data_IF_749195529519
#
_entry.id   IF_749195529519
#
_cell.length_a   1.000
_cell.length_b   1.000
_cell.length_c   1.000
_cell.angle_alpha   90.00
_cell.angle_beta   90.00
_cell.angle_gamma   90.00
#
_symmetry.space_group_name_H-M   'P 1'
#
loop_
_entity.id
_entity.type
_entity.pdbx_description
1 polymer ?
#
# COMPACT_ATOMS: atom_id res chain seq x y z
N UNK A 1 14.20 -17.65 -19.33
CA UNK A 1 12.78 -17.17 -19.50
C UNK A 1 12.19 -16.70 -17.76
N UNK A 2 11.74 -15.30 -17.45
CA UNK A 2 11.53 -15.02 -16.34
C UNK A 2 10.11 -15.15 -16.18
N UNK A 3 10.36 -16.34 -14.80
CA UNK A 3 8.82 -16.57 -14.09
C UNK A 3 8.36 -15.61 -13.27
N UNK A 4 6.70 -15.20 -13.62
CA UNK A 4 6.24 -14.19 -13.47
C UNK A 4 5.02 -14.67 -12.20
N UNK A 5 4.95 -14.20 -11.00
CA UNK A 5 4.46 -14.72 -9.87
C UNK A 5 3.36 -13.00 -9.54
N UNK A 6 2.28 -13.35 -9.41
CA UNK A 6 1.31 -11.86 -9.09
C UNK A 6 2.01 -11.84 -7.49
N UNK A 7 2.68 -10.25 -7.57
CA UNK A 7 2.01 -9.64 -6.46
C UNK A 7 0.92 -9.22 -5.83
N UNK A 8 0.25 -9.52 -4.59
CA UNK A 8 -1.05 -8.87 -4.25
C UNK A 8 -0.82 -7.50 -4.23
N UNK A 9 -2.47 -6.88 -4.45
CA UNK A 9 -2.58 -5.73 -4.33
C UNK A 9 -2.55 -5.16 -2.87
N UNK A 10 -2.37 -4.13 -2.32
CA UNK A 10 -2.55 -3.31 -0.99
C UNK A 10 -4.18 -4.15 -0.60
N UNK A 11 -4.91 -3.93 -1.84
CA UNK A 11 -6.81 -3.87 -1.66
C UNK A 11 -6.75 -5.38 -1.31
N UNK A 12 -6.29 -6.15 -2.39
CA UNK A 12 -6.66 -7.73 -2.17
C UNK A 12 -6.05 -7.90 -0.50
N UNK A 13 -5.15 -7.71 -0.05
CA UNK A 13 -4.67 -8.07 1.45
C UNK A 13 -5.58 -7.44 2.40
N UNK A 14 -6.08 -6.63 2.34
CA UNK A 14 -7.38 -5.98 3.34
C UNK A 14 -8.42 -6.65 2.54
N UNK A 15 -9.10 -7.34 2.17
CA UNK A 15 -10.35 -8.50 1.78
C UNK A 15 -10.56 -8.78 3.18
N UNK A 16 -9.82 -9.51 3.07
CA UNK A 16 -9.70 -10.91 4.92
C UNK A 16 -9.69 -10.25 5.92
N UNK A 17 -9.80 -8.50 5.72
CA UNK A 17 -9.82 -8.28 7.26
C UNK A 17 -10.83 -7.66 7.91
N UNK A 18 -11.82 -8.01 6.98
CA UNK A 18 -13.36 -7.27 7.89
C UNK A 18 -13.45 -8.26 9.43
N UNK A 19 -14.29 -7.63 10.32
CA UNK A 19 -14.08 -7.77 11.54
C UNK A 19 -13.56 -8.77 12.31
N UNK A 20 -12.02 -8.28 12.11
CA UNK A 20 -10.89 -8.63 12.86
C UNK A 20 -10.43 -7.77 13.84
N UNK A 21 -10.09 -7.88 14.66
CA UNK A 21 -9.99 -7.05 16.00
C UNK A 21 -8.73 -7.80 16.95
N UNK A 22 -7.92 -8.85 16.29
CA UNK A 22 -6.70 -8.91 16.85
C UNK A 22 -5.51 -9.36 15.96
N UNK A 23 -4.57 -8.39 16.11
CA UNK A 23 -3.71 -8.11 14.53
C UNK A 23 -2.11 -8.76 15.62
N UNK A 24 -1.32 -9.67 14.85
CA UNK A 24 0.33 -9.77 15.22
C UNK A 24 1.00 -9.59 13.60
N UNK A 25 1.90 -8.62 13.76
CA UNK A 25 3.01 -8.38 13.23
C UNK A 25 4.42 -9.02 12.75
N UNK A 26 4.59 -9.99 11.53
CA UNK A 26 5.70 -10.82 11.57
C UNK A 26 6.76 -10.36 10.46
N UNK A 27 7.64 -9.76 10.75
CA UNK A 27 8.87 -9.82 10.22
C UNK A 27 9.74 -10.84 9.97
N UNK A 28 10.44 -11.48 8.45
CA UNK A 28 11.18 -12.42 7.91
C UNK A 28 12.38 -11.75 7.79
N UNK A 29 13.19 -12.73 8.81
CA UNK A 29 14.57 -12.48 9.40
C UNK A 29 15.43 -12.43 7.90
N UNK A 30 16.13 -11.44 7.72
CA UNK A 30 16.81 -11.05 6.12
C UNK A 30 16.19 -11.82 4.67
N UNK A 31 14.87 -11.84 4.65
CA UNK A 31 14.51 -11.62 3.03
C UNK A 31 14.49 -12.52 2.58
N UNK A 32 14.93 -12.14 1.14
CA UNK A 32 15.84 -13.30 0.22
C UNK A 32 16.59 -14.17 0.67
N UNK A 33 17.49 -13.83 1.63
CA UNK A 33 18.43 -14.70 1.73
C UNK A 33 17.97 -16.10 2.53
N UNK A 34 16.79 -15.89 2.88
CA UNK A 34 16.48 -17.35 3.39
C UNK A 34 15.68 -18.90 2.69
N UNK A 35 15.66 -17.98 0.95
CA UNK A 35 15.81 -18.91 -0.08
C UNK A 35 17.16 -19.42 -0.74
N UNK A 36 17.22 -20.87 -0.44
CA UNK A 36 17.95 -21.35 -1.26
C UNK A 36 17.78 -21.24 -2.87
N UNK A 37 19.22 -21.25 -3.65
CA UNK A 37 19.47 -21.30 -5.28
C UNK A 37 20.33 -22.80 -5.55
N UNK A 38 18.88 -22.80 -6.39
CA UNK A 38 19.18 -24.06 -7.31
C UNK A 38 20.54 -24.12 -7.69
N UNK A 39 21.65 -25.22 -7.79
CA UNK A 39 22.74 -25.25 -8.75
C UNK A 39 23.28 -24.87 -9.36
N UNK A 40 22.52 -25.09 -10.45
CA UNK A 40 22.61 -24.12 -11.96
C UNK A 40 22.24 -22.80 -11.76
N UNK A 41 21.49 -22.12 -11.04
CA UNK A 41 21.44 -20.52 -10.71
C UNK A 41 22.62 -19.88 -10.01
N UNK A 42 23.24 -20.30 -9.77
CA UNK A 42 24.42 -19.77 -8.71
C UNK A 42 25.55 -19.28 -9.10
N UNK A 43 25.92 -20.15 -10.82
CA UNK A 43 26.91 -19.35 -11.57
C UNK A 43 26.88 -18.34 -12.09
N UNK A 44 25.74 -17.82 -12.15
CA UNK A 44 25.33 -16.89 -12.82
C UNK A 44 25.08 -15.43 -11.72
N UNK A 45 25.71 -15.65 -10.03
CA UNK A 45 25.65 -14.66 -9.58
C UNK A 45 27.05 -14.59 -9.20
N UNK A 46 28.23 -15.10 -9.94
CA UNK A 46 29.36 -15.47 -9.28
C UNK A 46 29.74 -13.48 -9.36
N UNK A 47 30.49 -13.25 -8.57
CA UNK A 47 31.58 -12.15 -8.29
C UNK A 47 32.62 -12.38 -8.20
N UNK A 48 33.53 -10.97 -8.37
CA UNK A 48 34.71 -11.08 -7.84
C UNK A 48 35.37 -10.25 -6.58
N UNK A 49 36.31 -10.94 -6.09
CA UNK A 49 36.93 -10.20 -4.60
C UNK A 49 37.92 -10.12 -4.67
N UNK A 50 39.13 -9.20 -3.84
CA UNK A 50 40.37 -9.40 -4.00
C UNK A 50 40.94 -10.47 -3.15
N UNK A 51 40.21 -11.33 -2.61
CA UNK A 51 40.85 -13.15 -2.02
C UNK A 51 40.05 -13.97 -3.08
N UNK A 52 39.66 -13.89 -3.86
CA UNK A 52 39.25 -14.73 -5.47
C UNK A 52 37.57 -14.57 -5.76
N UNK A 53 36.97 -15.61 -6.84
CA UNK A 53 36.05 -15.53 -6.84
C UNK A 53 34.43 -16.62 -5.96
N UNK A 54 33.80 -16.02 -5.93
CA UNK A 54 32.41 -16.27 -4.76
C UNK A 54 30.97 -15.95 -5.67
N UNK A 55 30.59 -17.02 -5.53
CA UNK A 55 28.72 -17.10 -5.90
C UNK A 55 27.98 -17.46 -4.62
N UNK A 56 26.44 -16.41 -5.01
CA UNK A 56 25.41 -16.87 -3.93
C UNK A 56 25.38 -17.99 -3.57
N UNK A 57 24.68 -18.59 -2.79
CA UNK A 57 24.53 -20.52 -1.69
C UNK A 57 22.72 -19.90 -2.19
N UNK A 58 22.24 -18.47 -1.88
CA UNK A 58 20.90 -18.01 -1.32
C UNK A 58 20.64 -16.68 -2.50
N UNK A 59 19.23 -16.50 -2.72
CA UNK A 59 18.49 -15.69 -3.54
C UNK A 59 19.06 -14.21 -2.84
N UNK A 60 19.40 -13.43 -3.54
CA UNK A 60 20.62 -12.35 -3.47
C UNK A 60 19.37 -10.89 -3.83
N UNK A 61 19.87 -10.11 -3.63
CA UNK A 61 19.19 -8.17 -3.94
C UNK A 61 19.68 -8.11 -5.42
N UNK A 62 18.84 -7.41 -6.07
CA UNK A 62 19.28 -7.50 -8.03
C UNK A 62 18.78 -8.23 -8.49
N UNK A 63 18.40 -8.91 -8.16
CA UNK A 63 17.68 -10.04 -9.62
C UNK A 63 16.44 -9.71 -9.97
N UNK A 64 15.97 -9.36 -10.99
CA UNK A 64 14.50 -8.85 -11.36
C UNK A 64 13.11 -9.50 -10.77
N UNK A 65 13.67 -10.94 -11.01
CA UNK A 65 12.48 -11.87 -10.32
C UNK A 65 12.28 -12.10 -9.09
N UNK A 66 13.37 -12.26 -7.95
CA UNK A 66 13.69 -12.49 -6.99
C UNK A 66 12.74 -12.01 -5.88
N UNK A 67 12.06 -10.72 -6.27
CA UNK A 67 10.48 -10.11 -5.41
C UNK A 67 9.35 -11.35 -6.05
N UNK A 68 9.24 -11.56 -6.81
CA UNK A 68 7.77 -12.64 -7.20
C UNK A 68 8.09 -13.83 -6.88
N UNK A 69 9.38 -14.41 -6.96
CA UNK A 69 9.65 -15.95 -6.67
C UNK A 69 9.82 -16.06 -5.04
N UNK A 70 10.27 -14.82 -4.22
CA UNK A 70 10.18 -14.83 -2.90
C UNK A 70 8.75 -14.57 -2.45
N UNK A 71 7.89 -14.05 -3.14
CA UNK A 71 6.49 -13.74 -2.23
C UNK A 71 5.62 -14.93 -2.25
N UNK A 72 6.00 -15.34 -4.16
CA UNK A 72 4.93 -16.60 -4.23
C UNK A 72 5.89 -17.77 -3.06
N UNK A 73 7.09 -18.14 -2.67
CA UNK A 73 7.44 -19.14 -1.69
C UNK A 73 6.64 -18.89 0.06
N UNK A 74 6.76 -17.86 0.08
CA UNK A 74 6.06 -17.49 1.35
C UNK A 74 5.08 -17.63 1.05
N UNK A 75 4.05 -17.21 -0.09
CA UNK A 75 2.34 -17.41 0.15
C UNK A 75 2.40 -18.82 0.46
N UNK A 76 3.34 -19.68 -0.43
CA UNK A 76 3.08 -21.29 -0.53
C UNK A 76 2.76 -21.55 0.63
N UNK A 77 4.12 -21.19 1.61
CA UNK A 77 4.09 -22.08 3.26
C UNK A 77 2.99 -21.45 4.21
N UNK A 78 2.52 -20.32 3.71
CA UNK A 78 0.74 -19.90 4.49
C UNK A 78 -0.55 -20.04 3.83
N UNK A 79 -0.08 -20.46 3.19
CA UNK A 79 -1.26 -21.19 1.94
C UNK A 79 -1.94 -21.86 2.43
N UNK A 80 -3.80 -21.51 2.99
CA UNK A 80 -4.55 -22.24 3.01
C UNK A 80 -4.66 -22.04 5.20
N UNK A 81 -4.38 -21.49 5.25
CA UNK A 81 -4.42 -20.51 6.83
C UNK A 81 -5.28 -19.56 6.96
N UNK A 82 -6.24 -19.20 7.61
CA UNK A 82 -7.36 -18.20 6.92
C UNK A 82 -6.54 -16.85 8.06
N UNK A 83 -7.14 -16.22 7.54
CA UNK A 83 -6.53 -14.74 7.86
C UNK A 83 -5.16 -14.43 8.23
N UNK A 84 -4.37 -14.76 7.20
CA UNK A 84 -2.82 -14.23 7.16
C UNK A 84 -2.96 -13.53 5.57
N UNK A 85 -2.69 -12.28 6.03
CA UNK A 85 -1.99 -11.73 4.73
C UNK A 85 -0.29 -11.36 4.69
N UNK A 86 0.12 -11.36 3.58
CA UNK A 86 1.66 -11.87 3.49
C UNK A 86 1.78 -10.26 2.57
N UNK A 87 3.00 -9.48 2.02
CA UNK A 87 4.05 -8.90 1.21
C UNK A 87 5.13 -8.91 1.63
N UNK A 88 5.96 -9.37 0.71
CA UNK A 88 7.24 -9.72 0.78
C UNK A 88 7.94 -10.23 2.74
N UNK A 89 8.39 -9.35 2.69
CA UNK A 89 9.01 -9.64 4.18
C UNK A 89 7.90 -9.08 5.68
N UNK A 90 6.79 -8.33 5.43
CA UNK A 90 5.98 -8.19 5.87
C UNK A 90 4.57 -9.50 5.98
N UNK A 91 4.23 -9.96 7.51
CA UNK A 91 3.19 -10.85 7.04
C UNK A 91 1.93 -10.31 8.85
N UNK A 92 1.01 -10.40 8.10
CA UNK A 92 -0.17 -9.95 9.30
C UNK A 92 -0.72 -11.07 9.08
N UNK A 93 -1.09 -11.63 10.82
CA UNK A 93 -2.42 -12.48 11.47
C UNK A 93 -2.88 -12.09 11.83
N UNK A 94 -4.27 -12.39 11.35
CA UNK A 94 -5.37 -11.37 12.32
C UNK A 94 -6.51 -12.90 12.39
N UNK A 95 -7.42 -11.93 13.34
CA UNK A 95 -8.61 -12.54 13.77
C UNK A 95 -9.73 -11.94 14.35
N UNK A 96 -11.07 -12.39 14.59
CA UNK A 96 -12.13 -11.48 15.11
C UNK A 96 -11.89 -11.36 16.64
N UNK A 97 -11.21 -12.48 17.09
CA UNK A 97 -11.11 -12.48 18.80
C UNK A 97 -9.61 -13.01 19.04
N UNK A 98 -9.38 -12.99 20.13
CA UNK A 98 -7.77 -13.91 20.80
C UNK A 98 -7.90 -15.09 20.04
N UNK A 99 -8.51 -15.96 20.70
CA UNK A 99 -8.70 -17.44 20.03
C UNK A 99 -8.56 -17.66 18.93
N UNK A 100 -9.28 -17.05 18.03
CA UNK A 100 -9.33 -17.80 16.84
C UNK A 100 -7.60 -17.02 16.58
N UNK A 101 -7.43 -15.79 16.51
CA UNK A 101 -6.16 -15.51 16.35
C UNK A 101 -4.94 -15.95 16.58
N UNK A 102 -4.69 -16.56 17.68
CA UNK A 102 -3.67 -17.33 18.91
C UNK A 102 -3.70 -18.39 17.93
N UNK A 103 -4.97 -19.33 17.65
CA UNK A 103 -4.58 -20.67 16.42
C UNK A 103 -3.92 -20.27 15.43
N UNK A 104 -4.63 -19.14 14.57
CA UNK A 104 -3.84 -18.85 13.14
C UNK A 104 -2.48 -18.62 13.64
N UNK A 105 -2.11 -17.98 14.42
CA UNK A 105 -0.90 -17.49 14.82
C UNK A 105 0.46 -18.75 15.13
N UNK A 106 -0.37 -19.54 16.04
CA UNK A 106 0.37 -21.21 15.82
C UNK A 106 0.41 -21.87 14.28
N UNK A 107 -0.43 -21.83 14.00
CA UNK A 107 -0.32 -22.40 12.35
C UNK A 107 0.50 -21.95 11.75
N UNK A 108 0.70 -20.72 11.53
CA UNK A 108 1.84 -19.77 10.93
C UNK A 108 3.21 -20.21 11.79
N UNK A 109 3.20 -20.22 12.44
CA UNK A 109 4.61 -20.88 13.07
C UNK A 109 5.13 -22.03 12.94
N UNK A 110 3.74 -23.50 13.42
CA UNK A 110 4.81 -24.52 12.80
C UNK A 110 4.64 -24.84 11.22
N UNK A 111 4.25 -24.01 10.43
CA UNK A 111 4.56 -23.78 9.05
C UNK A 111 5.98 -23.49 8.80
N UNK A 112 6.16 -22.09 9.74
CA UNK A 112 7.40 -21.41 9.31
C UNK A 112 9.05 -22.14 10.03
N UNK A 113 8.65 -22.80 10.81
CA UNK A 113 9.33 -24.05 11.71
C UNK A 113 9.66 -24.77 10.42
N UNK A 114 8.78 -26.04 10.37
CA UNK A 114 8.61 -27.14 9.43
C UNK A 114 9.47 -26.48 7.88
N UNK A 115 9.12 -25.12 7.37
CA UNK A 115 9.97 -24.95 6.29
C UNK A 115 11.51 -23.77 6.57
N UNK A 116 12.13 -23.82 7.85
CA UNK A 116 13.09 -23.47 8.54
C UNK A 116 13.17 -22.23 7.97
N UNK A 117 12.16 -21.45 7.80
CA UNK A 117 11.54 -19.77 7.95
C UNK A 117 12.19 -19.20 9.77
N UNK A 118 13.10 -18.21 9.46
CA UNK A 118 13.08 -17.59 10.51
C UNK A 118 12.48 -16.11 10.82
N UNK A 119 12.01 -15.71 12.06
CA UNK A 119 11.22 -14.55 11.95
C UNK A 119 12.41 -13.52 12.67
N UNK A 120 12.36 -12.19 12.78
CA UNK A 120 12.78 -10.97 13.58
C UNK A 120 11.85 -10.56 14.48
N UNK A 121 12.79 -11.37 15.84
CA UNK A 121 11.74 -10.59 16.67
C UNK A 121 11.93 -9.43 17.39
N UNK A 122 12.43 -8.74 17.43
CA UNK A 122 12.95 -7.48 17.82
C UNK A 122 11.63 -6.63 16.58
N UNK A 123 11.68 -6.72 15.26
CA UNK A 123 10.57 -6.27 14.53
C UNK A 123 9.28 -6.71 14.65
N UNK A 124 8.22 -7.99 15.58
CA UNK A 124 7.28 -8.47 15.76
C UNK A 124 6.54 -8.04 16.67
N UNK A 125 5.38 -7.82 16.22
CA UNK A 125 4.38 -7.54 17.50
C UNK A 125 3.14 -8.39 17.33
N UNK A 126 3.36 -9.07 18.63
CA UNK A 126 2.30 -9.75 18.67
C UNK A 126 0.61 -9.56 19.65
N UNK A 127 -0.59 -9.81 19.01
CA UNK A 127 -1.70 -10.03 20.21
C UNK A 127 -2.32 -8.27 19.79
N UNK A 128 -2.40 -7.48 19.80
CA UNK A 128 -2.66 -6.09 19.28
C UNK A 128 -3.98 -5.94 18.52
N UNK A 129 -4.59 -4.68 18.92
CA UNK A 129 -5.64 -4.08 18.60
C UNK A 129 -5.52 -3.30 17.29
N UNK A 130 -4.40 -3.03 17.24
CA UNK A 130 -3.83 -1.72 16.30
C UNK A 130 -2.71 -1.94 15.52
N UNK A 131 -1.98 -2.00 14.36
CA UNK A 131 -1.39 -2.28 13.80
C UNK A 131 -0.85 -1.70 12.13
N UNK A 132 0.41 -1.36 12.38
CA UNK A 132 1.16 -0.83 11.11
C UNK A 132 1.46 -1.60 9.98
N UNK A 133 0.40 -1.79 8.74
CA UNK A 133 1.06 -2.73 7.59
C UNK A 133 1.05 -2.21 6.37
N UNK A 134 2.27 -2.05 5.76
CA UNK A 134 1.81 -1.37 4.44
C UNK A 134 1.62 0.08 4.24
N UNK A 135 2.10 0.65 5.15
CA UNK A 135 1.87 2.49 5.20
C UNK A 135 0.44 2.34 5.38
N UNK A 136 -0.38 1.73 5.97
CA UNK A 136 -1.60 1.45 6.79
C UNK A 136 -1.34 1.26 8.32
N UNK A 137 -2.77 1.87 9.06
CA UNK A 137 -2.53 1.41 10.34
C UNK A 137 -4.11 0.81 10.23
N UNK A 138 -3.95 -0.59 10.56
CA UNK A 138 -5.19 -1.27 10.60
C UNK A 138 -5.47 -1.57 12.17
N UNK A 139 -6.95 -1.06 12.11
CA UNK A 139 -7.68 -1.40 13.40
C UNK A 139 -9.56 -2.29 13.66
N UNK A 140 -9.70 -2.52 14.89
CA UNK A 140 -11.47 -3.06 14.89
C UNK A 140 -12.27 -1.79 13.91
N UNK A 141 -12.02 -0.72 14.56
CA UNK A 141 -12.63 0.48 13.90
C UNK A 141 -12.72 0.31 11.68
N UNK A 142 -11.61 0.18 11.40
CA UNK A 142 -11.06 -0.53 10.42
C UNK A 142 -9.65 0.18 9.56
N UNK A 143 -9.70 1.00 8.54
CA UNK A 143 -8.00 1.42 7.80
C UNK A 143 -8.02 3.24 7.94
N UNK A 144 -7.11 3.45 8.49
CA UNK A 144 -6.53 4.80 8.46
C UNK A 144 -4.99 5.04 7.87
N UNK A 145 -4.52 5.91 7.40
CA UNK A 145 -3.46 6.13 6.96
C UNK A 145 -2.51 6.03 8.09
N UNK A 146 -0.91 5.47 7.70
CA UNK A 146 -0.19 5.35 8.83
C UNK A 146 0.19 6.53 9.38
N UNK A 147 0.39 6.56 10.85
CA UNK A 147 0.96 7.87 11.59
C UNK A 147 2.09 8.24 10.81
N UNK A 148 2.69 7.68 10.95
CA UNK A 148 4.03 8.07 10.26
C UNK A 148 4.36 8.95 8.53
N UNK A 149 3.23 8.48 7.90
CA UNK A 149 3.06 9.09 6.51
C UNK A 149 2.20 10.29 6.20
N UNK A 150 1.39 10.40 7.48
CA UNK A 150 0.68 11.53 7.73
C UNK A 150 1.56 12.57 8.46
N UNK A 151 2.39 12.38 9.40
CA UNK A 151 3.52 13.33 10.17
C UNK A 151 4.69 13.42 8.81
N UNK A 152 4.47 12.94 7.81
CA UNK A 152 5.78 13.00 6.76
C UNK A 152 5.04 14.35 6.05
N UNK A 153 3.86 14.22 5.50
CA UNK A 153 3.11 15.16 4.66
C UNK A 153 2.75 16.64 5.32
N UNK A 154 2.68 15.89 6.52
CA UNK A 154 2.29 17.71 7.55
C UNK A 154 3.62 17.98 7.75
N UNK A 155 4.78 17.56 7.62
CA UNK A 155 5.90 18.38 8.15
C UNK A 155 6.69 18.86 6.62
N UNK A 156 6.07 18.32 5.33
CA UNK A 156 6.57 18.59 4.43
C UNK A 156 6.61 20.18 4.16
N UNK A 157 7.73 20.70 3.70
CA UNK A 157 7.88 22.23 3.36
C UNK A 157 7.45 22.65 2.36
N UNK A 158 7.06 23.83 2.06
CA UNK A 158 6.54 24.47 0.64
C UNK A 158 7.22 24.03 0.15
N UNK A 159 7.08 23.26 -1.32
CA UNK A 159 8.28 22.90 -2.57
C UNK A 159 8.28 23.95 -3.09
N UNK A 160 9.46 24.11 -3.40
CA UNK A 160 10.82 25.05 -4.73
C UNK A 160 10.56 24.36 -6.03
N UNK A 161 11.04 23.17 -6.30
CA UNK A 161 11.42 22.76 -7.33
C UNK A 161 10.14 21.74 -7.80
N UNK A 162 9.75 21.60 -9.08
CA UNK A 162 9.36 20.45 -9.54
C UNK A 162 9.28 19.12 -9.18
N UNK A 163 10.80 18.44 -8.60
CA UNK A 163 10.84 17.39 -8.25
C UNK A 163 10.21 17.19 -6.60
N UNK A 164 10.40 18.35 -5.68
CA UNK A 164 9.84 18.41 -4.59
C UNK A 164 8.17 18.51 -4.63
N UNK A 165 7.72 18.94 -5.91
CA UNK A 165 5.94 18.95 -6.12
C UNK A 165 5.85 17.33 -6.29
N UNK A 166 6.63 16.81 -7.21
CA UNK A 166 6.56 15.33 -7.29
C UNK A 166 6.47 14.59 -5.95
N UNK A 167 7.44 14.70 -5.54
CA UNK A 167 7.57 13.85 -4.09
C UNK A 167 6.48 14.26 -3.00
N UNK A 168 6.28 14.85 -2.99
CA UNK A 168 5.02 15.18 -2.06
C UNK A 168 3.64 15.12 -2.82
N UNK A 169 3.25 15.35 -4.36
CA UNK A 169 2.63 14.37 -4.99
C UNK A 169 2.63 12.62 -4.72
N UNK A 170 3.58 12.13 -4.86
CA UNK A 170 3.67 10.76 -4.63
C UNK A 170 3.28 10.14 -3.09
N UNK A 171 3.34 11.51 -2.32
CA UNK A 171 3.35 10.88 -0.78
C UNK A 171 1.43 11.00 -0.61
N UNK A 172 0.85 12.34 -1.04
CA UNK A 172 -0.64 12.16 -1.36
C UNK A 172 -1.31 11.24 -1.90
N UNK A 173 -0.74 11.03 -3.31
CA UNK A 173 -1.68 9.92 -4.27
C UNK A 173 -1.58 8.75 -3.42
N UNK A 174 -0.25 7.89 -2.87
CA UNK A 174 -0.52 6.76 -2.40
C UNK A 174 -1.70 7.02 -0.85
N UNK A 175 -1.59 7.75 -0.07
CA UNK A 175 -2.99 8.03 0.77
C UNK A 175 -3.90 8.65 -0.15
N UNK A 176 -4.43 8.49 -1.57
CA UNK A 176 -5.71 9.15 -1.79
C UNK A 176 -6.86 8.56 -1.96
N UNK A 177 -7.30 7.42 -1.65
CA UNK A 177 -8.30 6.12 -0.70
C UNK A 177 -9.09 7.00 0.04
N UNK A 178 -8.10 7.81 1.26
CA UNK A 178 -8.84 8.46 2.12
C UNK A 178 -8.89 9.57 1.79
N UNK A 179 -9.03 10.71 0.62
CA UNK A 179 -9.12 11.96 0.42
C UNK A 179 -10.12 12.13 -0.76
N UNK A 180 -11.28 12.64 -0.10
CA UNK A 180 -12.07 12.95 -1.44
C UNK A 180 -11.43 14.16 -1.94
N UNK A 181 -12.21 14.25 -3.24
CA UNK A 181 -11.91 15.21 -4.51
C UNK A 181 -10.22 15.46 -4.80
N UNK A 182 -9.67 14.60 -4.24
CA UNK A 182 -8.42 14.85 -4.55
C UNK A 182 -7.78 15.25 -5.95
N UNK A 183 -8.66 14.93 -6.60
CA UNK A 183 -8.09 15.37 -8.52
C UNK A 183 -8.49 17.09 -8.35
N UNK A 184 -9.78 17.45 -7.78
CA UNK A 184 -9.57 18.78 -7.36
C UNK A 184 -8.90 19.54 -6.85
N UNK A 185 -8.73 19.19 -5.58
CA UNK A 185 -7.94 19.86 -4.69
C UNK A 185 -6.51 19.74 -5.40
N UNK A 186 -5.57 18.72 -6.16
CA UNK A 186 -4.50 18.62 -6.44
C UNK A 186 -4.20 19.47 -7.80
N UNK A 187 -5.36 20.16 -8.43
CA UNK A 187 -5.23 20.39 -9.70
C UNK A 187 -4.07 21.61 -10.62
N UNK A 188 -4.08 22.57 -8.91
CA UNK A 188 -3.39 23.43 -9.30
C UNK A 188 -1.64 23.20 -9.33
N UNK A 189 -1.21 21.95 -8.49
CA UNK A 189 0.03 21.74 -8.74
C UNK A 189 0.70 20.66 -9.45
N UNK A 190 -0.85 20.08 -10.40
CA UNK A 190 -0.50 19.08 -11.17
C UNK A 190 0.43 19.34 -12.65
N UNK A 191 0.15 20.99 -12.84
CA UNK A 191 0.83 21.70 -13.71
C UNK A 191 2.99 21.59 -13.56
N UNK A 192 2.81 21.11 -12.40
CA UNK A 192 4.53 20.83 -11.89
C UNK A 192 5.08 19.87 -12.43
N UNK A 193 4.24 18.82 -12.22
CA UNK A 193 4.62 17.15 -12.27
C UNK A 193 5.28 16.56 -13.97
N UNK A 194 4.56 17.57 -14.42
CA UNK A 194 4.85 17.59 -16.15
C UNK A 194 6.09 17.74 -16.15
N UNK A 195 6.78 16.90 -17.51
CA UNK A 195 8.45 16.53 -18.20
C UNK A 195 9.00 18.07 -18.46
N UNK A 196 7.97 19.05 -18.77
CA UNK A 196 8.42 20.44 -19.18
C UNK A 196 9.14 21.31 -17.79
N UNK A 197 8.72 20.85 -16.87
CA UNK A 197 9.14 21.99 -15.58
C UNK A 197 10.08 20.89 -14.69
N UNK A 198 10.74 20.04 -15.38
CA UNK A 198 11.41 19.48 -14.59
C UNK A 198 12.38 19.75 -13.80
N UNK A 199 12.93 20.92 -14.60
CA UNK A 199 14.21 22.04 -14.12
C UNK A 199 14.26 23.30 -13.77
N UNK A 200 12.99 23.33 -13.99
CA UNK A 200 12.49 24.97 -13.43
C UNK A 200 12.22 25.24 -12.04
N UNK A 201 12.47 26.76 -11.63
CA UNK A 201 12.08 27.20 -10.64
C UNK A 201 10.53 26.94 -10.47
N UNK A 202 9.79 26.90 -9.44
CA UNK A 202 8.52 26.58 -9.24
C UNK A 202 7.91 27.99 -8.79
N UNK A 203 7.03 28.95 -9.10
CA UNK A 203 6.79 30.08 -8.56
C UNK A 203 5.09 29.31 -8.15
N UNK A 204 5.20 29.64 -6.34
CA UNK A 204 4.00 29.11 -5.57
C UNK A 204 3.07 30.46 -5.45
N UNK A 205 2.31 30.45 -6.44
CA UNK A 205 1.35 31.61 -6.63
C UNK A 205 0.04 30.96 -5.10
N UNK A 206 -0.92 31.69 -5.47
CA UNK A 206 -2.13 31.67 -3.99
C UNK A 206 -2.41 30.53 -4.29
N UNK A 207 -3.19 30.11 -5.35
CA UNK A 207 -3.79 28.78 -6.04
C UNK A 207 -2.62 27.52 -5.51
N UNK A 208 -1.71 27.44 -5.88
CA UNK A 208 -0.76 26.25 -5.60
C UNK A 208 -0.34 26.24 -3.69
N UNK A 209 0.19 27.54 -3.21
CA UNK A 209 -0.01 27.35 -1.78
C UNK A 209 -1.38 26.86 -1.63
N UNK A 210 -2.57 27.33 -1.62
CA UNK A 210 -4.08 27.04 -1.11
C UNK A 210 -4.08 25.28 -1.46
N UNK A 211 -3.73 25.11 -2.56
CA UNK A 211 -3.96 23.29 -2.66
C UNK A 211 -3.05 22.87 -2.11
N UNK A 212 -1.91 22.99 -2.16
CA UNK A 212 -1.16 22.16 -1.08
C UNK A 212 -1.48 22.33 0.78
N UNK A 213 -1.76 23.32 0.79
CA UNK A 213 -2.23 23.15 2.71
C UNK A 213 -3.70 22.65 2.28
N UNK A 214 -4.46 22.73 1.58
CA UNK A 214 -5.83 21.86 1.68
C UNK A 214 -5.74 20.37 1.27
N UNK A 215 -4.53 19.95 0.68
CA UNK A 215 -4.09 18.82 0.77
C UNK A 215 -3.78 18.33 2.14
N UNK A 216 -2.82 18.70 2.89
CA UNK A 216 -2.48 19.03 4.23
C UNK A 216 -3.92 18.84 5.27
N UNK A 217 -4.48 19.17 4.88
CA UNK A 217 -5.53 19.74 6.27
C UNK A 217 -6.65 18.32 5.97
N UNK A 218 -6.56 17.99 4.53
CA UNK A 218 -7.89 16.84 3.75
C UNK A 218 -7.48 15.55 4.88
N UNK A 219 -5.34 15.55 4.82
CA UNK A 219 -5.02 14.08 5.29
C UNK A 219 -5.02 14.25 7.12
N UNK A 220 -5.08 15.68 7.39
CA UNK A 220 -5.24 15.74 9.19
C UNK A 220 -6.53 15.19 9.13
N UNK A 221 -7.42 15.49 8.79
CA UNK A 221 -8.98 15.27 8.93
C UNK A 221 -9.49 14.01 8.52
N UNK A 222 -8.66 13.31 8.60
CA UNK A 222 -9.14 12.16 7.32
C UNK A 222 -10.30 11.58 8.40
N UNK A 223 -11.08 10.65 8.13
CA UNK A 223 -12.13 9.73 8.38
C UNK A 223 -11.68 8.20 8.38
N UNK A 224 -11.86 7.18 8.97
CA UNK A 224 -11.64 6.03 9.32
C UNK A 224 -11.96 5.36 7.89
N UNK A 225 -11.53 4.48 7.26
CA UNK A 225 -12.63 3.73 6.03
C UNK A 225 -13.00 2.19 6.82
N UNK A 226 -13.77 1.57 6.04
CA UNK A 226 -14.34 0.65 6.63
C UNK A 226 -13.09 -0.74 5.86
N UNK A 227 -12.97 -1.54 6.67
CA UNK A 227 -12.80 -2.71 5.56
C UNK A 227 -14.07 -3.29 4.72
N UNK A 228 -13.39 -3.93 2.96
CA UNK A 228 -14.60 -4.05 2.88
C UNK A 228 -15.14 -5.68 3.08
N UNK A 229 -16.58 -5.74 3.02
CA UNK A 229 -17.35 -6.58 3.71
C UNK A 229 -18.33 -7.52 2.35
N UNK A 230 -17.64 -8.44 1.61
CA UNK A 230 -18.24 -9.48 0.32
C UNK A 230 -19.62 -9.49 0.63
N UNK A 231 -20.24 -9.58 2.07
CA UNK A 231 -21.77 -9.65 2.13
C UNK A 231 -22.66 -9.02 2.07
N UNK A 232 -22.26 -7.64 2.48
CA UNK A 232 -22.61 -6.21 3.02
C UNK A 232 -23.19 -5.29 1.57
N UNK A 233 -24.23 -4.48 1.41
CA UNK A 233 -24.54 -3.85 0.44
C UNK A 233 -23.68 -2.62 0.39
N UNK A 234 -23.85 -2.75 -1.21
CA UNK A 234 -22.27 -1.97 -1.72
C UNK A 234 -22.98 -0.90 -2.38
N UNK A 235 -22.64 0.12 -2.64
CA UNK A 235 -22.94 1.45 -3.17
C UNK A 235 -21.90 1.93 -3.75
N UNK A 236 -22.09 2.46 -4.94
CA UNK A 236 -20.90 3.43 -5.74
C UNK A 236 -21.36 4.88 -5.85
N UNK A 237 -21.15 5.82 -5.15
CA UNK A 237 -21.01 7.21 -6.04
C UNK A 237 -19.91 7.76 -6.99
N UNK A 238 -20.47 8.52 -8.20
CA UNK A 238 -19.40 8.99 -9.01
C UNK A 238 -19.71 10.32 -9.43
N UNK A 239 -18.64 10.63 -9.33
CA UNK A 239 -19.57 12.60 -10.04
C UNK A 239 -17.99 12.78 -10.29
N UNK A 240 -18.66 13.76 -11.90
CA UNK A 240 -17.77 14.35 -12.47
C UNK A 240 -17.04 15.90 -12.35
N UNK A 241 -16.39 16.21 -12.09
CA UNK A 241 -15.88 17.80 -12.40
C UNK A 241 -15.53 18.29 -13.24
N UNK A 242 -15.45 20.01 -13.38
CA UNK A 242 -14.27 20.09 -15.01
C UNK A 242 -13.16 19.68 -14.97
N UNK A 243 -12.16 19.05 -14.24
CA UNK A 243 -10.75 18.83 -14.27
C UNK A 243 -10.41 17.37 -13.74
N UNK A 244 -11.44 16.51 -12.88
CA UNK A 244 -11.35 15.13 -12.74
C UNK A 244 -12.46 14.43 -12.46
N UNK A 245 -12.49 13.06 -12.44
CA UNK A 245 -13.97 12.22 -11.65
C UNK A 245 -13.52 12.35 -10.59
N UNK A 246 -14.41 11.52 -9.35
CA UNK A 246 -14.51 11.33 -8.40
C UNK A 246 -15.17 10.26 -7.78
N UNK A 247 -15.36 9.46 -6.95
CA UNK A 247 -16.04 8.33 -6.63
C UNK A 247 -15.50 7.76 -5.34
N UNK A 248 -16.77 7.29 -4.38
CA UNK A 248 -16.56 6.69 -3.30
C UNK A 248 -17.55 5.87 -3.24
N UNK A 249 -16.97 4.30 -2.62
CA UNK A 249 -17.32 3.18 -2.30
C UNK A 249 -17.61 3.47 -1.14
N UNK A 250 -19.13 2.95 -0.49
CA UNK A 250 -20.23 2.95 0.66
C UNK A 250 -20.64 1.50 0.60
N UNK A 251 -20.23 1.18 1.56
CA UNK A 251 -21.07 -0.17 2.64
C UNK A 251 -21.95 0.36 3.47
N UNK A 252 -23.04 -0.59 3.72
CA UNK A 252 -23.93 -0.94 4.67
C UNK A 252 -23.78 -1.34 5.90
N UNK A 253 -22.56 -1.47 6.73
CA UNK A 253 -22.19 -2.41 7.82
C UNK A 253 -22.93 -2.42 8.73
N UNK A 254 -23.35 -3.55 9.59
CA UNK A 254 -24.03 -2.82 11.32
C UNK A 254 -25.62 -2.27 10.87
N UNK A 255 -25.97 -1.77 9.91
CA UNK A 255 -26.94 -1.02 9.94
C UNK A 255 -26.44 0.80 9.79
N UNK A 256 -24.75 0.81 9.05
CA UNK A 256 -24.31 2.04 9.32
C UNK A 256 -23.56 1.89 8.07
N UNK A 257 -23.97 3.01 7.33
CA UNK A 257 -23.17 3.98 6.03
C UNK A 257 -21.55 3.69 6.52
N UNK A 258 -21.03 2.94 5.68
CA UNK A 258 -19.28 3.52 5.68
C UNK A 258 -18.62 3.71 4.67
N UNK A 259 -17.43 4.60 4.31
CA UNK A 259 -16.68 5.04 3.24
C UNK A 259 -16.28 3.51 3.29
N UNK A 260 -15.67 3.31 2.35
CA UNK A 260 -14.94 2.35 1.94
C UNK A 260 -13.74 2.23 1.40
N UNK A 261 -13.55 3.31 0.61
CA UNK A 261 -12.49 3.87 -0.71
C UNK A 261 -13.08 5.02 -0.94
N UNK A 262 -12.35 6.51 -0.92
CA UNK A 262 -12.64 7.09 -2.42
C UNK A 262 -11.17 6.91 -3.14
N UNK A 263 -11.94 6.90 -4.69
CA UNK A 263 -10.91 6.95 -5.91
C UNK A 263 -11.16 8.25 -6.97
N UNK A 264 -10.07 8.57 -7.19
CA UNK A 264 -9.94 10.20 -7.98
C UNK A 264 -9.12 9.71 -9.61
N UNK A 265 -9.54 10.65 -10.35
CA UNK A 265 -8.81 10.08 -11.73
C UNK A 265 -9.17 11.75 -12.14
N UNK A 266 -8.20 12.58 -12.10
CA UNK A 266 -7.97 13.80 -13.39
C UNK A 266 -8.43 13.32 -14.85
N UNK A 267 -9.20 14.01 -15.12
CA UNK A 267 -9.26 14.55 -17.03
C UNK A 267 -8.07 14.41 -17.46
N UNK A 268 -7.99 13.65 -19.17
CA UNK A 268 -7.12 14.16 -19.87
C UNK A 268 -7.36 15.81 -20.65
N UNK A 269 -6.63 16.42 -21.06
CA UNK A 269 -6.94 17.48 -21.80
C UNK A 269 -8.00 17.52 -23.16
N UNK A 270 -8.19 16.13 -23.96
CA UNK A 270 -9.05 15.88 -24.82
C UNK A 270 -10.38 15.56 -23.69
N UNK A 271 -10.51 14.67 -22.31
CA UNK A 271 -11.75 14.54 -21.51
C UNK A 271 -12.24 15.76 -21.26
N UNK A 272 -11.41 16.56 -20.87
CA UNK A 272 -11.65 17.92 -20.45
C UNK A 272 -12.68 19.28 -21.35
N UNK A 273 -12.49 18.50 -22.62
CA UNK A 273 -13.46 19.25 -23.40
C UNK A 273 -14.59 18.14 -23.74
N UNK A 274 -15.19 17.60 -23.14
CA UNK A 274 -16.26 16.45 -23.25
C UNK A 274 -17.34 17.57 -22.49
N UNK A 275 -18.71 17.26 -23.19
CA UNK A 275 -19.75 17.54 -22.05
C UNK A 275 -19.87 17.19 -20.82
N UNK A 276 -20.66 17.88 -20.00
CA UNK A 276 -21.07 17.38 -18.53
C UNK A 276 -21.45 15.74 -18.41
N UNK A 277 -22.17 15.38 -19.22
CA UNK A 277 -22.76 14.09 -19.62
C UNK A 277 -21.59 12.95 -19.78
N UNK A 278 -20.89 13.45 -20.91
CA UNK A 278 -19.93 12.64 -21.08
C UNK A 278 -18.84 12.53 -20.62
N UNK A 279 -18.36 13.31 -19.44
CA UNK A 279 -17.67 13.38 -18.17
C UNK A 279 -18.46 12.27 -17.45
N UNK A 280 -19.76 12.43 -16.75
CA UNK A 280 -20.13 11.47 -15.79
C UNK A 280 -20.64 10.07 -16.48
N UNK A 281 -19.90 9.65 -17.67
CA UNK A 281 -20.25 8.27 -18.57
C UNK A 281 -19.00 7.33 -18.75
N UNK A 282 -17.67 8.59 -18.15
CA UNK A 282 -16.15 7.37 -18.03
C UNK A 282 -16.31 6.86 -16.70
#
# INVERSE_FOLDING_TARGET
>A
VRERHPIPTVDELLLDMSKSNVFSKLDLKWGFHQLLLSEDSRDITTFVTHVGLFRYKRLLFGVSSAPEIYQNEIRKVVQGIPGVANMSDDMVVHGPNKAEHDKRLEQVFRRLEATGLTLNRSKCVFGVSEIDFLGHKLSDRGLDPGAGKVESVLAFRQPKCASEIRSFMGLVNYMGRFIPHLADLSEPLRKWTCKEYKDKPVDFGHAEVQAFNSLKSALANHETLGFFDVKADTMVFADASPVGLGAVLVQVQDMVPRVISYANRSLTDVEKRYSQTEKEAL
#
